data_IF_541484120814
#
_entry.id   IF_541484120814
#
_cell.length_a   1.000
_cell.length_b   1.000
_cell.length_c   1.000
_cell.angle_alpha   90.00
_cell.angle_beta   90.00
_cell.angle_gamma   90.00
#
_symmetry.space_group_name_H-M   'P 1'
#
loop_
_entity.id
_entity.type
_entity.pdbx_description
1 polymer ?
#
# COMPACT_ATOMS: atom_id res chain seq x y z
N UNK A 1 -42.17 -12.51 103.84
CA UNK A 1 -42.07 -11.29 103.09
C UNK A 1 -40.87 -11.38 102.19
N UNK A 2 -40.86 -11.96 100.69
CA UNK A 2 -39.69 -12.37 99.42
C UNK A 2 -40.58 -12.58 98.34
N UNK A 3 -42.18 -12.82 97.77
CA UNK A 3 -42.61 -13.65 96.97
C UNK A 3 -42.34 -11.97 95.23
N UNK A 4 -42.81 -11.19 96.07
CA UNK A 4 -43.10 -10.12 94.91
C UNK A 4 -41.68 -9.52 93.59
N UNK A 5 -40.42 -9.94 94.56
CA UNK A 5 -39.15 -9.08 94.55
C UNK A 5 -38.45 -10.33 93.01
N UNK A 6 -38.94 -11.42 93.35
CA UNK A 6 -38.41 -12.57 92.34
C UNK A 6 -39.12 -12.45 90.93
N UNK A 7 -40.40 -11.85 91.24
CA UNK A 7 -41.37 -11.86 89.95
C UNK A 7 -41.13 -10.47 89.36
N UNK A 8 -40.45 -9.43 89.95
CA UNK A 8 -40.22 -8.31 89.49
C UNK A 8 -38.85 -8.39 88.68
N UNK A 9 -37.49 -9.46 89.64
CA UNK A 9 -36.64 -9.34 88.59
C UNK A 9 -36.34 -10.80 87.87
N UNK A 10 -38.02 -11.62 87.48
CA UNK A 10 -37.19 -11.86 86.39
C UNK A 10 -38.17 -11.18 85.43
N UNK A 11 -39.12 -10.29 85.25
CA UNK A 11 -39.43 -9.25 84.41
C UNK A 11 -38.27 -8.71 83.79
N UNK A 12 -37.30 -7.84 84.70
CA UNK A 12 -36.29 -7.18 84.17
C UNK A 12 -35.10 -7.84 83.79
N UNK A 13 -34.89 -9.25 83.81
CA UNK A 13 -34.40 -9.93 82.98
C UNK A 13 -34.35 -10.34 81.70
N UNK A 14 -36.00 -10.73 81.79
CA UNK A 14 -36.59 -11.13 80.20
C UNK A 14 -36.61 -9.76 79.68
N UNK A 15 -36.65 -8.29 80.39
CA UNK A 15 -37.08 -7.19 79.41
C UNK A 15 -34.98 -7.00 78.90
N UNK A 16 -34.78 -7.28 79.64
CA UNK A 16 -33.30 -7.08 78.83
C UNK A 16 -32.48 -7.57 78.36
N UNK A 17 -33.08 -9.22 78.25
CA UNK A 17 -32.38 -10.08 77.26
C UNK A 17 -33.33 -9.98 75.82
N UNK A 18 -34.55 -9.09 75.73
CA UNK A 18 -35.26 -9.03 74.14
C UNK A 18 -34.46 -7.63 73.96
N UNK A 19 -34.45 -6.22 74.82
CA UNK A 19 -33.51 -5.34 74.25
C UNK A 19 -32.06 -5.39 73.85
N UNK A 20 -31.26 -6.84 74.44
CA UNK A 20 -30.23 -7.35 73.99
C UNK A 20 -30.03 -7.98 72.37
N UNK A 21 -31.75 -8.82 72.54
CA UNK A 21 -31.52 -9.70 71.51
C UNK A 21 -31.93 -9.03 69.75
N UNK A 22 -32.90 -7.73 70.22
CA UNK A 22 -33.54 -6.65 69.22
C UNK A 22 -31.61 -5.41 68.79
N UNK A 23 -30.87 -5.28 69.79
CA UNK A 23 -29.82 -4.58 69.33
C UNK A 23 -28.93 -5.25 68.42
N UNK A 24 -28.57 -6.54 68.96
CA UNK A 24 -27.70 -7.38 68.12
C UNK A 24 -28.13 -7.93 66.92
N UNK A 25 -29.52 -8.12 66.62
CA UNK A 25 -30.56 -7.57 65.65
C UNK A 25 -30.41 -6.72 64.30
N UNK A 26 -30.22 -5.53 65.09
CA UNK A 26 -30.01 -4.44 64.28
C UNK A 26 -28.62 -3.73 64.22
N UNK A 27 -27.78 -4.05 65.03
CA UNK A 27 -26.73 -4.23 64.99
C UNK A 27 -26.08 -5.01 63.82
N UNK A 28 -26.26 -6.46 63.43
CA UNK A 28 -26.16 -7.34 62.70
C UNK A 28 -26.52 -6.84 60.68
N UNK A 29 -28.07 -6.38 61.57
CA UNK A 29 -28.65 -5.57 59.84
C UNK A 29 -28.10 -4.44 59.34
N UNK A 30 -27.47 -3.67 60.05
CA UNK A 30 -26.49 -2.66 59.85
C UNK A 30 -25.15 -2.95 59.03
N UNK A 31 -24.07 -4.00 60.11
CA UNK A 31 -23.78 -4.20 59.15
C UNK A 31 -23.29 -4.83 57.95
N UNK A 32 -24.75 -5.63 58.10
CA UNK A 32 -24.62 -6.75 56.81
C UNK A 32 -24.97 -5.85 55.31
N UNK A 33 -26.22 -4.66 55.56
CA UNK A 33 -26.24 -3.61 54.37
C UNK A 33 -24.87 -2.37 54.61
N UNK A 34 -24.60 -2.20 55.35
CA UNK A 34 -23.06 -1.25 55.12
C UNK A 34 -22.05 -2.27 54.34
N UNK A 35 -21.85 -3.61 54.39
CA UNK A 35 -21.10 -4.34 54.22
C UNK A 35 -21.26 -5.15 52.88
N UNK A 36 -22.59 -5.25 52.37
CA UNK A 36 -23.47 -4.88 51.36
C UNK A 36 -22.90 -3.68 50.35
N UNK A 37 -23.23 -2.76 50.49
CA UNK A 37 -23.27 -1.51 49.80
C UNK A 37 -21.93 -1.48 49.28
N UNK A 38 -20.53 -1.24 50.57
CA UNK A 38 -19.07 -1.54 50.16
C UNK A 38 -19.23 -2.16 49.34
N UNK A 39 -19.31 -3.70 49.20
CA UNK A 39 -18.85 -4.84 48.53
C UNK A 39 -19.42 -4.10 46.76
N UNK A 40 -20.36 -3.86 46.97
CA UNK A 40 -21.30 -3.44 45.95
C UNK A 40 -20.65 -2.08 45.27
N UNK A 41 -20.31 -1.01 45.56
CA UNK A 41 -19.45 -0.16 45.35
C UNK A 41 -18.03 -0.57 44.63
N UNK A 42 -17.50 -1.27 45.38
CA UNK A 42 -16.08 -1.55 45.45
C UNK A 42 -15.80 -2.86 44.17
N UNK A 43 -17.01 -3.12 43.81
CA UNK A 43 -16.65 -4.19 42.31
C UNK A 43 -17.38 -3.37 41.24
N UNK A 44 -18.23 -2.28 41.71
CA UNK A 44 -18.79 -1.51 40.58
C UNK A 44 -17.72 -0.36 39.96
N UNK A 45 -16.77 -0.06 41.13
CA UNK A 45 -15.72 0.57 40.78
C UNK A 45 -14.21 -0.07 40.08
N UNK A 46 -14.86 -1.78 40.26
CA UNK A 46 -13.57 -2.40 39.60
C UNK A 46 -13.95 -2.80 38.16
N UNK A 47 -15.36 -2.75 37.80
CA UNK A 47 -15.80 -3.32 36.87
C UNK A 47 -15.61 -1.92 35.87
N UNK A 48 -16.35 -0.45 36.60
CA UNK A 48 -15.68 0.48 35.69
C UNK A 48 -14.39 1.13 35.44
N UNK A 49 -13.67 0.52 36.27
CA UNK A 49 -11.92 0.31 35.63
C UNK A 49 -11.82 -0.27 34.87
N UNK A 50 -11.92 -1.80 34.85
CA UNK A 50 -11.66 -2.57 33.66
C UNK A 50 -12.12 -1.89 32.64
N UNK A 51 -13.30 -1.48 32.03
CA UNK A 51 -13.88 -1.21 30.94
C UNK A 51 -13.04 0.53 30.76
N UNK A 52 -12.77 1.03 31.05
CA UNK A 52 -11.87 2.42 31.32
C UNK A 52 -10.77 1.53 30.36
N UNK A 53 -9.85 0.61 30.80
CA UNK A 53 -8.76 -0.31 30.65
C UNK A 53 -8.77 -0.69 29.14
N UNK A 54 -10.31 -1.35 28.70
CA UNK A 54 -10.45 -1.82 27.81
C UNK A 54 -9.91 -0.84 26.71
N UNK A 55 -11.02 0.28 27.15
CA UNK A 55 -11.64 1.18 26.25
C UNK A 55 -10.16 1.89 26.13
N UNK A 56 -8.96 2.36 26.46
CA UNK A 56 -8.10 2.65 26.57
C UNK A 56 -7.00 1.64 25.82
N UNK A 57 -7.00 0.91 25.95
CA UNK A 57 -6.61 -0.45 25.11
C UNK A 57 -6.94 0.14 23.45
N UNK A 58 -8.51 -0.06 23.23
CA UNK A 58 -8.97 0.19 22.20
C UNK A 58 -8.81 1.31 21.59
N UNK A 59 -8.55 2.49 21.68
CA UNK A 59 -7.85 3.74 21.55
C UNK A 59 -7.01 3.53 21.35
N UNK A 60 -5.56 3.16 22.16
CA UNK A 60 -4.47 3.51 21.84
C UNK A 60 -3.98 2.25 20.81
N UNK A 61 -4.77 1.03 20.47
CA UNK A 61 -4.76 0.48 19.22
C UNK A 61 -5.23 0.88 17.77
N UNK A 62 -6.57 1.74 17.96
CA UNK A 62 -6.95 2.47 16.59
C UNK A 62 -5.44 3.50 16.31
N UNK A 63 -5.41 4.32 17.22
CA UNK A 63 -3.97 5.41 16.96
C UNK A 63 -3.00 4.82 16.80
N UNK A 64 -2.27 4.03 17.06
CA UNK A 64 -1.51 3.01 16.60
C UNK A 64 -1.75 2.87 14.88
N UNK A 65 -2.81 2.07 14.51
CA UNK A 65 -3.09 1.31 13.75
C UNK A 65 -3.53 2.61 12.77
N UNK A 66 -3.74 4.05 13.25
CA UNK A 66 -4.14 4.85 12.09
C UNK A 66 -2.61 5.92 11.83
N UNK A 67 -1.51 5.70 12.02
CA UNK A 67 -0.74 6.34 12.49
C UNK A 67 0.23 5.65 11.81
N UNK A 68 0.54 4.23 12.05
CA UNK A 68 1.19 3.28 10.77
C UNK A 68 0.12 3.31 9.21
N UNK A 69 -1.04 3.41 9.33
CA UNK A 69 -1.80 3.60 7.59
C UNK A 69 -1.54 4.84 7.03
N UNK A 70 -1.31 6.21 8.02
CA UNK A 70 -0.71 7.46 7.75
C UNK A 70 0.43 7.18 7.32
N UNK A 71 1.77 7.05 8.10
CA UNK A 71 3.10 6.71 7.60
C UNK A 71 3.05 5.65 5.90
N UNK A 72 2.51 4.26 5.84
CA UNK A 72 2.21 3.98 4.61
C UNK A 72 1.96 4.49 3.23
N UNK A 73 0.60 5.27 3.58
CA UNK A 73 -0.02 6.55 2.49
C UNK A 73 0.95 7.07 2.42
N UNK A 74 1.70 7.78 3.72
CA UNK A 74 2.92 9.24 2.63
C UNK A 74 4.38 8.23 2.44
N UNK A 75 4.27 7.16 2.47
CA UNK A 75 5.19 6.54 1.77
C UNK A 75 5.07 6.02 0.16
N UNK A 76 3.82 5.75 0.05
CA UNK A 76 2.89 4.90 -1.05
C UNK A 76 2.87 6.50 -2.04
N UNK A 77 2.23 7.58 -1.63
CA UNK A 77 2.39 9.19 -2.16
C UNK A 77 3.92 9.68 -2.73
N UNK A 78 4.76 9.53 -1.67
CA UNK A 78 6.31 9.96 -1.88
C UNK A 78 6.87 9.19 -3.15
N UNK A 79 6.52 7.78 -3.36
CA UNK A 79 6.97 6.94 -4.18
C UNK A 79 6.78 7.51 -5.54
N UNK A 80 4.99 7.07 -5.06
CA UNK A 80 4.19 7.50 -6.34
C UNK A 80 5.02 9.52 -6.93
N UNK A 81 5.24 10.59 -6.36
CA UNK A 81 5.59 11.12 -6.61
C UNK A 81 7.02 11.17 -7.35
N UNK A 82 7.77 10.29 -6.86
CA UNK A 82 9.05 10.47 -7.46
C UNK A 82 8.87 9.82 -8.88
N UNK A 83 7.86 8.41 -8.90
CA UNK A 83 8.00 7.67 -9.95
C UNK A 83 7.39 8.76 -11.14
N UNK A 84 6.19 9.80 -10.61
CA UNK A 84 5.50 10.03 -11.63
C UNK A 84 7.09 11.43 -11.94
N UNK A 85 7.70 12.13 -11.58
CA UNK A 85 8.89 12.57 -11.94
C UNK A 85 9.44 12.49 -12.42
N UNK A 86 10.31 11.07 -12.59
CA UNK A 86 11.17 10.27 -13.19
C UNK A 86 10.51 9.98 -14.22
N UNK A 87 9.46 9.44 -14.62
CA UNK A 87 8.65 9.19 -16.34
C UNK A 87 8.69 10.47 -17.05
N UNK A 88 8.28 11.83 -16.12
CA UNK A 88 8.48 13.02 -16.99
C UNK A 88 9.74 13.28 -17.32
N UNK A 89 10.93 13.23 -16.64
CA UNK A 89 12.26 13.20 -17.10
C UNK A 89 12.64 11.93 -18.28
N UNK A 90 12.09 11.03 -18.10
CA UNK A 90 12.63 9.86 -19.41
C UNK A 90 11.64 10.45 -20.39
N UNK A 91 10.19 11.02 -20.62
CA UNK A 91 9.19 11.68 -21.44
C UNK A 91 9.97 13.03 -21.99
N UNK A 92 11.09 14.41 -21.69
CA UNK A 92 11.76 14.96 -21.93
C UNK A 92 12.92 14.65 -22.77
N UNK A 93 13.38 13.51 -22.22
CA UNK A 93 14.83 13.20 -22.77
C UNK A 93 14.05 12.75 -24.42
N UNK A 94 13.49 11.71 -24.04
CA UNK A 94 12.85 11.05 -25.70
C UNK A 94 12.28 12.01 -26.30
N UNK A 95 11.98 12.98 -26.34
CA UNK A 95 11.07 14.22 -27.01
C UNK A 95 12.55 14.88 -27.58
N UNK A 96 13.45 14.99 -26.72
CA UNK A 96 14.93 15.47 -27.08
C UNK A 96 15.34 15.16 -28.04
N UNK A 97 15.39 13.47 -27.76
CA UNK A 97 16.60 12.93 -28.64
C UNK A 97 15.44 12.85 -29.93
N UNK A 98 14.14 12.64 -30.33
CA UNK A 98 12.87 12.29 -31.16
C UNK A 98 13.59 13.74 -31.89
N UNK A 99 13.45 15.38 -31.83
CA UNK A 99 13.69 16.34 -32.41
C UNK A 99 14.90 16.17 -33.12
N UNK A 100 16.23 15.25 -32.50
CA UNK A 100 17.71 15.26 -33.24
C UNK A 100 17.35 14.45 -34.34
N UNK A 101 16.56 13.24 -34.44
CA UNK A 101 16.01 12.72 -35.61
C UNK A 101 16.30 12.91 -36.77
N UNK A 102 15.46 14.14 -37.31
CA UNK A 102 15.79 15.08 -38.67
C UNK A 102 16.91 15.08 -38.60
N UNK A 103 18.07 15.78 -37.68
CA UNK A 103 19.77 15.84 -37.96
C UNK A 103 20.29 14.89 -38.52
N UNK A 104 19.79 13.98 -37.50
CA UNK A 104 21.07 12.51 -37.65
C UNK A 104 20.46 11.44 -39.35
N UNK A 105 19.39 11.73 -39.73
CA UNK A 105 18.45 10.89 -40.99
C UNK A 105 18.52 12.16 -42.28
N UNK A 106 18.92 12.95 -42.38
CA UNK A 106 18.60 14.19 -43.83
C UNK A 106 20.06 14.11 -44.79
N UNK A 107 21.25 14.10 -43.38
CA UNK A 107 22.77 14.70 -44.08
C UNK A 107 23.67 13.54 -43.47
N UNK A 108 24.57 13.27 -44.85
CA UNK A 108 25.46 12.54 -43.76
C UNK A 108 26.89 13.10 -44.61
N UNK A 109 28.11 12.53 -43.78
CA UNK A 109 29.45 13.08 -44.20
C UNK A 109 30.27 12.41 -44.65
N UNK A 110 30.94 11.94 -45.51
CA UNK A 110 31.46 10.61 -45.69
C UNK A 110 33.31 10.34 -44.85
N UNK A 111 33.88 11.96 -45.20
CA UNK A 111 35.06 11.80 -44.41
C UNK A 111 34.70 13.42 -43.16
N UNK A 112 35.41 13.57 -42.77
CA UNK A 112 35.45 14.81 -41.60
C UNK A 112 35.95 15.84 -42.36
N UNK A 113 36.84 15.81 -43.60
CA UNK A 113 36.97 17.28 -43.96
C UNK A 113 36.27 17.36 -45.76
N UNK A 114 35.18 16.19 -45.67
CA UNK A 114 34.63 16.70 -46.85
C UNK A 114 32.72 17.41 -46.42
N UNK A 115 32.37 18.04 -47.37
CA UNK A 115 30.85 18.72 -47.48
C UNK A 115 30.11 17.64 -47.09
N UNK A 116 28.66 18.02 -46.41
CA UNK A 116 27.54 17.35 -46.35
C UNK A 116 27.05 17.21 -47.57
N UNK A 117 26.54 15.45 -47.30
CA UNK A 117 25.86 15.20 -48.78
C UNK A 117 24.52 14.86 -48.12
N UNK A 118 23.23 14.80 -49.31
CA UNK A 118 22.13 14.20 -48.85
C UNK A 118 22.47 12.53 -48.58
N UNK A 119 21.43 12.52 -47.47
CA UNK A 119 21.64 10.62 -47.01
C UNK A 119 21.27 9.97 -48.28
N UNK A 120 21.40 9.09 -48.88
CA UNK A 120 20.93 7.86 -49.86
C UNK A 120 19.32 7.77 -49.19
N UNK A 121 18.09 7.35 -50.04
CA UNK A 121 17.18 6.90 -49.49
C UNK A 121 17.31 5.24 -48.87
N UNK A 122 16.94 5.41 -47.99
CA UNK A 122 16.89 3.82 -47.49
C UNK A 122 15.53 3.20 -47.42
N UNK A 123 15.03 2.64 -48.31
CA UNK A 123 14.16 1.88 -48.44
C UNK A 123 13.51 0.73 -47.37
N UNK A 124 12.50 0.61 -46.92
CA UNK A 124 11.98 -0.23 -46.03
C UNK A 124 10.48 -1.06 -46.76
N UNK A 125 10.92 -2.47 -47.05
CA UNK A 125 9.50 -2.65 -47.76
C UNK A 125 8.32 -3.42 -46.51
N UNK A 126 7.13 -3.73 -46.96
CA UNK A 126 6.24 -4.30 -46.67
C UNK A 126 6.08 -5.10 -45.65
N UNK A 127 7.12 -6.13 -46.57
CA UNK A 127 7.85 -7.55 -45.42
C UNK A 127 8.06 -6.85 -44.29
N UNK A 128 9.54 -6.38 -44.43
CA UNK A 128 10.18 -5.58 -43.10
C UNK A 128 9.19 -5.52 -41.86
N UNK A 129 7.80 -4.06 -42.71
CA UNK A 129 7.14 -3.83 -41.36
C UNK A 129 6.34 -4.16 -40.83
N UNK A 130 5.94 -5.54 -41.91
CA UNK A 130 4.84 -7.23 -41.39
C UNK A 130 6.19 -7.44 -40.22
N UNK A 131 7.26 -7.77 -40.45
CA UNK A 131 7.87 -8.58 -39.44
C UNK A 131 8.17 -7.77 -37.98
N UNK A 132 8.47 -6.73 -38.01
CA UNK A 132 8.49 -5.48 -37.29
C UNK A 132 7.18 -5.17 -36.43
N UNK A 133 6.09 -5.20 -36.80
CA UNK A 133 5.19 -5.10 -36.02
C UNK A 133 4.52 -6.69 -35.01
N UNK A 134 4.74 -7.40 -35.76
CA UNK A 134 4.64 -8.56 -34.90
C UNK A 134 5.59 -8.89 -34.05
N UNK A 135 6.85 -8.58 -34.29
CA UNK A 135 7.96 -8.67 -33.11
C UNK A 135 7.58 -7.62 -32.16
N UNK A 136 6.73 -6.42 -32.48
CA UNK A 136 6.28 -5.25 -31.30
C UNK A 136 4.65 -5.74 -30.87
N UNK A 137 4.16 -6.44 -31.36
CA UNK A 137 3.02 -6.89 -31.13
C UNK A 137 2.95 -8.04 -29.59
N UNK A 138 2.58 -7.32 -28.46
CA UNK A 138 2.62 -7.98 -26.71
C UNK A 138 1.65 -9.46 -26.84
N UNK A 139 0.46 -9.60 -27.94
CA UNK A 139 -0.64 -10.47 -27.79
C UNK A 139 -0.27 -11.08 -29.02
N UNK A 140 0.22 -12.39 -29.10
CA UNK A 140 1.03 -13.47 -30.10
C UNK A 140 -0.13 -13.97 -31.14
N UNK A 141 -0.95 -12.87 -31.89
CA UNK A 141 -1.29 -13.47 -33.45
C UNK A 141 -0.06 -13.59 -34.11
N UNK A 142 0.20 -14.87 -34.21
CA UNK A 142 1.22 -15.54 -35.28
C UNK A 142 1.20 -14.56 -36.69
N UNK A 143 1.78 -14.15 -37.05
CA UNK A 143 2.08 -13.54 -38.52
C UNK A 143 2.40 -14.29 -38.56
N UNK A 144 1.80 -15.52 -39.67
CA UNK A 144 2.21 -16.90 -40.34
C UNK A 144 3.37 -16.93 -40.85
N UNK A 145 4.06 -18.07 -39.69
CA UNK A 145 5.61 -18.00 -39.44
C UNK A 145 5.93 -18.65 -41.17
N UNK A 146 6.26 -17.63 -41.69
CA UNK A 146 7.59 -18.36 -42.66
C UNK A 146 8.72 -18.57 -41.74
N UNK A 147 9.27 -19.90 -42.11
CA UNK A 147 10.20 -20.14 -41.31
C UNK A 147 11.65 -18.95 -41.37
N UNK A 148 11.85 -19.02 -40.40
CA UNK A 148 13.15 -17.98 -40.06
C UNK A 148 14.21 -18.59 -40.58
N UNK A 149 14.99 -18.33 -41.39
CA UNK A 149 15.82 -18.69 -42.18
C UNK A 149 16.08 -19.17 -43.48
N UNK A 150 14.59 -19.24 -44.11
CA UNK A 150 14.77 -19.34 -45.90
C UNK A 150 13.85 -18.15 -46.03
N UNK A 151 14.84 -17.07 -47.23
CA UNK A 151 14.18 -16.42 -47.61
C UNK A 151 13.11 -16.97 -48.89
N UNK A 152 11.64 -16.71 -48.34
CA UNK A 152 10.06 -17.07 -48.81
C UNK A 152 10.12 -16.06 -49.91
N UNK A 153 9.94 -16.00 -50.98
CA UNK A 153 10.16 -14.93 -52.09
C UNK A 153 8.76 -14.11 -51.15
N UNK A 154 9.50 -12.83 -50.95
CA UNK A 154 8.58 -12.15 -50.72
C UNK A 154 7.24 -12.01 -51.67
N UNK A 155 6.12 -11.75 -51.22
CA UNK A 155 4.97 -11.83 -52.08
C UNK A 155 4.76 -10.68 -52.67
N UNK A 156 4.98 -10.37 -54.01
CA UNK A 156 4.81 -8.88 -54.64
C UNK A 156 4.59 -7.88 -54.06
N UNK A 157 3.33 -8.04 -53.25
CA UNK A 157 2.74 -6.58 -52.61
C UNK A 157 3.71 -6.26 -51.34
N UNK A 158 4.94 -8.02 -50.88
CA UNK A 158 6.08 -7.24 -49.72
C UNK A 158 7.00 -6.69 -50.31
N UNK A 159 7.30 -6.87 -51.19
CA UNK A 159 8.51 -6.34 -51.82
C UNK A 159 8.33 -4.61 -51.86
N UNK A 160 7.09 -4.31 -51.59
CA UNK A 160 6.82 -2.85 -52.42
C UNK A 160 7.54 -1.94 -51.09
N UNK A 161 7.32 -0.45 -51.30
CA UNK A 161 8.32 0.48 -50.44
C UNK A 161 6.67 0.79 -49.60
N UNK A 162 7.33 0.51 -48.15
CA UNK A 162 6.16 0.83 -47.16
C UNK A 162 5.87 2.61 -47.03
N UNK A 163 6.75 3.00 -47.54
CA UNK A 163 6.93 4.26 -47.61
C UNK A 163 7.36 5.03 -45.47
N UNK A 164 7.58 3.95 -45.27
CA UNK A 164 8.74 3.80 -43.42
C UNK A 164 10.10 4.66 -43.85
N UNK A 165 10.02 5.64 -43.34
CA UNK A 165 11.91 6.07 -43.10
C UNK A 165 12.88 5.82 -42.46
N UNK A 166 13.60 5.89 -41.87
CA UNK A 166 14.77 5.59 -40.90
C UNK A 166 14.44 6.74 -40.01
N UNK A 167 13.64 7.37 -39.96
CA UNK A 167 13.18 8.73 -38.92
C UNK A 167 12.74 7.93 -38.29
N UNK A 168 11.45 7.18 -38.78
CA UNK A 168 10.58 6.21 -38.19
C UNK A 168 10.71 5.50 -37.38
N UNK A 169 11.75 4.49 -38.10
CA UNK A 169 12.33 3.72 -37.23
C UNK A 169 13.19 4.33 -36.29
N UNK A 170 13.74 5.04 -36.03
CA UNK A 170 14.39 5.71 -34.77
C UNK A 170 13.80 6.29 -33.67
N UNK A 171 12.59 6.93 -34.46
CA UNK A 171 11.48 7.20 -33.21
C UNK A 171 10.81 6.51 -32.80
N UNK A 172 10.74 5.16 -32.92
CA UNK A 172 10.10 4.01 -32.67
C UNK A 172 11.32 3.35 -31.51
N UNK A 173 12.46 3.04 -32.10
CA UNK A 173 13.70 2.99 -30.62
C UNK A 173 13.09 3.29 -29.82
N UNK A 174 13.52 5.19 -30.24
CA UNK A 174 13.11 6.08 -28.90
C UNK A 174 12.19 5.86 -27.76
N UNK A 175 10.83 5.67 -28.67
CA UNK A 175 9.86 5.44 -27.70
C UNK A 175 9.55 3.82 -27.08
N UNK A 176 10.39 2.61 -27.64
CA UNK A 176 10.50 1.84 -27.20
C UNK A 176 11.18 1.30 -25.88
N UNK A 177 12.63 2.68 -25.72
CA UNK A 177 13.43 2.77 -24.59
C UNK A 177 13.37 3.07 -23.59
N UNK A 178 11.74 4.20 -24.22
CA UNK A 178 11.88 5.17 -22.81
C UNK A 178 10.26 4.38 -22.00
N UNK A 179 9.22 3.80 -22.99
CA UNK A 179 8.46 2.47 -22.12
C UNK A 179 9.14 1.45 -21.40
N UNK A 180 10.91 0.90 -22.02
CA UNK A 180 11.35 -0.12 -20.90
C UNK A 180 11.79 0.76 -19.79
N UNK A 181 12.80 1.89 -19.81
CA UNK A 181 12.91 2.93 -18.80
C UNK A 181 11.36 2.89 -17.81
N UNK A 182 10.36 3.26 -18.24
CA UNK A 182 9.35 3.87 -17.27
C UNK A 182 8.87 2.13 -16.87
N UNK A 183 8.77 1.43 -17.51
CA UNK A 183 8.27 0.07 -16.69
C UNK A 183 9.91 -0.68 -15.40
N UNK A 184 11.12 -0.46 -15.95
CA UNK A 184 11.98 -0.62 -14.70
C UNK A 184 12.01 0.32 -13.48
N UNK A 185 11.75 1.91 -13.46
CA UNK A 185 11.66 2.58 -12.81
C UNK A 185 10.30 1.98 -12.01
N UNK A 186 9.12 1.95 -12.41
CA UNK A 186 8.11 1.15 -12.18
C UNK A 186 8.39 0.24 -10.56
N UNK A 187 9.33 -0.98 -11.42
CA UNK A 187 9.55 -1.74 -10.82
C UNK A 187 10.29 -1.89 -9.40
N UNK A 188 11.52 -0.79 -9.49
CA UNK A 188 12.19 -0.25 -8.82
C UNK A 188 11.00 0.24 -7.72
N UNK A 189 10.31 1.25 -8.12
CA UNK A 189 9.43 1.72 -7.11
C UNK A 189 8.55 0.98 -6.12
N UNK A 190 8.33 -0.47 -6.89
CA UNK A 190 7.42 -1.18 -6.74
C UNK A 190 8.22 -2.18 -5.12
N UNK A 191 9.35 -2.29 -5.74
CA UNK A 191 10.53 -2.98 -4.83
C UNK A 191 10.83 -2.10 -3.32
N UNK A 192 11.14 -1.36 -3.79
CA UNK A 192 11.19 0.21 -2.56
C UNK A 192 9.99 0.00 -1.74
N UNK A 193 8.81 0.17 -2.34
CA UNK A 193 7.46 0.39 -1.54
C UNK A 193 7.44 -0.98 -0.84
N UNK A 194 7.87 -2.54 -1.36
CA UNK A 194 7.66 -3.85 -0.68
C UNK A 194 8.77 -3.98 0.55
N UNK A 195 9.66 -3.35 0.14
CA UNK A 195 11.32 -3.34 0.94
C UNK A 195 11.29 -2.52 2.11
N UNK A 196 10.67 -1.30 1.65
CA UNK A 196 10.17 -0.49 3.09
C UNK A 196 9.02 -0.96 3.66
N UNK A 197 8.03 -2.26 3.44
CA UNK A 197 7.06 -3.04 4.31
C UNK A 197 7.84 -4.24 4.76
N UNK A 198 8.91 -4.68 4.83
CA UNK A 198 9.21 -5.66 5.51
C UNK A 198 10.27 -5.21 6.29
N UNK A 199 10.65 -3.82 6.66
CA UNK A 199 11.75 -3.34 7.48
C UNK A 199 11.05 -2.91 8.80
N UNK A 200 9.61 -2.84 8.00
CA UNK A 200 8.73 -2.02 9.61
C UNK A 200 8.40 -3.12 10.60
N UNK A 201 7.96 -4.97 9.79
CA UNK A 201 7.87 -5.92 10.15
C UNK A 201 8.68 -6.47 10.97
N UNK A 202 10.29 -5.89 10.51
CA UNK A 202 11.46 -6.78 10.85
C UNK A 202 11.98 -6.01 13.03
N UNK A 203 11.66 -5.04 13.33
CA UNK A 203 11.87 -4.08 13.84
C UNK A 203 10.51 -3.94 15.29
N UNK A 204 9.32 -4.74 14.93
CA UNK A 204 8.31 -5.06 15.46
C UNK A 204 8.46 -6.58 16.19
N UNK A 205 9.44 -7.02 16.47
CA UNK A 205 10.18 -8.73 17.10
C UNK A 205 11.12 -8.26 18.26
#
# INVERSE_FOLDING_TARGET
>A
MSFSALLSRGRCATAVVTVAAITAMAAGAIAYFSGYHAGARAGDAKIAALERHYADRARTAIEQAREKEREQTQRAAALAGDLFAEKARHALEADELKRSIANVTSQYRPTPEAPLEDLPRCVFTGGFVRLWNAAAATDGVPATSAPAGTAAQADADEALDSGVCLGDVLAHHVDAAQRTRDIESQLNRLIDFIGGVEGVEGEAR
#
